data_IF_496230897023
#
_entry.id   IF_496230897023
#
_cell.length_a   1.000
_cell.length_b   1.000
_cell.length_c   1.000
_cell.angle_alpha   90.00
_cell.angle_beta   90.00
_cell.angle_gamma   90.00
#
_symmetry.space_group_name_H-M   'P 1'
#
loop_
_entity.id
_entity.type
_entity.pdbx_description
1 polymer ?
#
# COMPACT_ATOMS: atom_id res chain seq x y z
N UNK A 1 -5.50 -9.58 18.25
CA UNK A 1 -4.65 -8.27 19.27
C UNK A 1 -3.20 -8.21 17.89
N UNK A 2 -2.75 -8.91 17.32
CA UNK A 2 -1.87 -8.88 16.01
C UNK A 2 -2.57 -8.21 14.91
N UNK A 3 -3.34 -8.40 14.75
CA UNK A 3 -4.49 -8.17 13.71
C UNK A 3 -4.67 -6.47 13.75
N UNK A 4 -4.87 -5.65 15.01
CA UNK A 4 -5.55 -4.15 14.79
C UNK A 4 -3.91 -3.48 15.31
N UNK A 5 -2.74 -4.23 15.49
CA UNK A 5 -1.41 -3.75 15.51
C UNK A 5 -0.62 -3.59 13.37
N UNK A 6 -1.53 -4.84 13.04
CA UNK A 6 -0.84 -4.85 11.76
C UNK A 6 -2.06 -3.92 10.39
N UNK A 7 -2.98 -3.85 11.18
CA UNK A 7 -4.31 -2.63 10.36
C UNK A 7 -3.87 -1.49 10.53
N UNK A 8 -3.26 -0.77 11.85
CA UNK A 8 -2.87 0.36 11.88
C UNK A 8 -2.30 1.20 10.86
N UNK A 9 -1.20 0.76 10.11
CA UNK A 9 -0.21 1.12 8.70
C UNK A 9 -1.38 1.44 7.56
N UNK A 10 -1.97 0.69 7.44
CA UNK A 10 -2.78 0.70 5.70
C UNK A 10 -4.13 1.04 5.91
N UNK A 11 -4.91 1.14 7.38
CA UNK A 11 -6.61 1.41 7.61
C UNK A 11 -6.33 3.02 8.04
N UNK A 12 -5.18 3.78 8.38
CA UNK A 12 -4.68 5.11 8.63
C UNK A 12 -4.51 6.11 6.93
N UNK A 13 -4.24 5.34 6.22
CA UNK A 13 -3.93 5.76 5.11
C UNK A 13 -5.77 6.12 4.14
N UNK A 14 -6.38 4.59 4.28
CA UNK A 14 -7.71 4.68 3.46
C UNK A 14 -8.72 5.82 4.45
N UNK A 15 -8.65 5.17 5.88
CA UNK A 15 -9.75 6.12 6.47
C UNK A 15 -9.68 7.41 6.24
N UNK A 16 -8.45 8.29 5.97
CA UNK A 16 -8.37 9.77 5.77
C UNK A 16 -8.87 10.42 4.54
N UNK A 17 -9.06 9.35 3.46
CA UNK A 17 -9.20 10.29 2.59
C UNK A 17 -10.39 10.76 2.48
N UNK A 18 -11.95 9.98 2.75
CA UNK A 18 -12.88 11.13 2.42
C UNK A 18 -12.76 12.22 2.77
N UNK A 19 -11.42 12.48 4.01
CA UNK A 19 -11.65 14.01 4.68
C UNK A 19 -10.76 14.94 3.86
N UNK A 20 -10.09 14.29 3.07
CA UNK A 20 -9.23 15.46 2.34
C UNK A 20 -10.19 16.86 1.45
N UNK A 21 -10.63 17.15 1.14
CA UNK A 21 -11.31 18.15 1.04
C UNK A 21 -11.31 19.19 1.69
N UNK A 22 -12.30 18.56 2.88
CA UNK A 22 -12.77 19.41 4.11
C UNK A 22 -11.37 19.59 4.42
N UNK A 23 -10.50 19.38 4.88
CA UNK A 23 -9.17 19.34 5.67
C UNK A 23 -8.39 20.11 4.46
N UNK A 24 -8.12 20.06 3.63
CA UNK A 24 -7.87 21.19 2.63
C UNK A 24 -8.53 22.59 3.04
N UNK A 25 -9.79 22.81 2.63
CA UNK A 25 -10.30 23.60 2.52
C UNK A 25 -10.43 24.54 4.37
N UNK A 26 -9.96 23.73 5.61
CA UNK A 26 -9.57 24.08 7.02
C UNK A 26 -8.11 24.40 7.44
N UNK A 27 -7.57 24.26 6.21
CA UNK A 27 -5.88 24.56 6.59
C UNK A 27 -5.28 25.38 5.17
N UNK A 28 -6.38 25.77 4.67
CA UNK A 28 -6.01 26.92 3.38
C UNK A 28 -5.30 26.36 2.55
N UNK A 29 -5.31 24.97 2.24
CA UNK A 29 -4.59 23.98 1.13
C UNK A 29 -5.12 23.28 -0.42
N UNK A 30 -4.00 23.74 -1.41
CA UNK A 30 -4.84 23.29 -2.11
C UNK A 30 -4.80 21.48 -2.51
N UNK A 31 -5.44 21.01 -3.93
CA UNK A 31 -5.70 19.81 -3.85
C UNK A 31 -4.10 18.87 -3.54
N UNK A 32 -2.81 19.39 -4.60
CA UNK A 32 -1.52 19.29 -5.06
C UNK A 32 -1.29 18.65 -3.65
N UNK A 33 -1.10 19.78 -2.47
CA UNK A 33 -0.62 19.89 -0.56
C UNK A 33 -1.53 18.35 0.02
N UNK A 34 -2.61 18.55 -0.13
CA UNK A 34 -3.53 17.42 0.37
C UNK A 34 -2.92 15.96 -0.55
N UNK A 35 -3.12 15.78 -1.25
CA UNK A 35 -2.70 15.13 -2.24
C UNK A 35 -0.99 14.24 -0.89
N UNK A 36 -0.37 14.95 -0.97
CA UNK A 36 0.72 15.17 -0.11
C UNK A 36 0.54 13.74 0.94
N UNK A 37 -0.05 14.40 1.61
CA UNK A 37 -0.18 14.16 2.65
C UNK A 37 -0.72 12.06 2.41
N UNK A 38 -1.03 12.17 1.12
CA UNK A 38 -1.25 10.66 1.29
C UNK A 38 0.01 9.90 0.69
N UNK A 39 0.85 10.70 -0.72
CA UNK A 39 1.66 10.27 -1.01
C UNK A 39 3.35 10.43 0.13
N UNK A 40 3.45 10.92 0.91
CA UNK A 40 4.32 10.93 1.93
C UNK A 40 4.15 10.01 3.01
N UNK A 41 3.07 9.60 3.30
CA UNK A 41 2.50 8.23 3.92
C UNK A 41 2.88 7.40 3.43
N UNK A 42 2.74 7.27 1.92
CA UNK A 42 2.76 6.13 1.12
C UNK A 42 4.65 5.75 1.40
N UNK A 43 5.15 7.01 1.41
CA UNK A 43 6.96 7.21 1.45
C UNK A 43 7.16 6.58 2.79
N UNK A 44 6.74 6.81 3.68
CA UNK A 44 6.73 6.70 5.12
C UNK A 44 6.82 5.08 5.41
N UNK A 45 5.61 4.52 4.99
CA UNK A 45 5.56 3.25 4.85
C UNK A 45 6.67 2.20 4.31
N UNK A 46 7.24 2.85 2.60
CA UNK A 46 8.34 2.54 2.26
C UNK A 46 9.22 2.43 3.29
N UNK A 47 9.51 3.56 3.28
CA UNK A 47 11.18 3.09 4.21
C UNK A 47 10.97 2.55 5.25
N UNK A 48 10.12 2.32 6.30
CA UNK A 48 9.56 1.76 7.30
C UNK A 48 9.86 0.24 6.83
N UNK A 49 10.05 -0.12 5.59
CA UNK A 49 9.33 -1.88 4.94
C UNK A 49 10.74 -1.86 5.16
N UNK A 50 11.87 -1.60 4.67
CA UNK A 50 13.37 -1.74 4.83
C UNK A 50 14.34 -1.84 6.26
N UNK A 51 13.38 -0.84 7.29
CA UNK A 51 13.84 -0.54 8.67
C UNK A 51 13.76 -1.05 9.54
N UNK A 52 12.22 -2.06 9.46
CA UNK A 52 11.47 -2.26 10.58
C UNK A 52 12.21 -4.36 10.61
N UNK A 53 12.36 -4.90 9.40
CA UNK A 53 13.10 -5.74 9.41
C UNK A 53 14.17 -6.48 10.12
N UNK A 54 15.73 -5.24 9.83
CA UNK A 54 16.85 -4.90 10.78
C UNK A 54 16.87 -4.67 12.09
N UNK A 55 15.71 -3.90 12.34
CA UNK A 55 15.70 -3.73 13.33
C UNK A 55 15.32 -4.48 14.37
N UNK A 56 14.68 -5.18 13.76
CA UNK A 56 13.72 -6.21 14.93
C UNK A 56 14.75 -7.52 15.14
N UNK A 57 15.40 -7.87 13.93
CA UNK A 57 16.22 -8.69 14.03
C UNK A 57 17.47 -8.72 15.45
N UNK A 58 17.98 -7.12 15.64
CA UNK A 58 19.17 -6.81 16.57
C UNK A 58 18.41 -6.49 17.48
N UNK A 59 17.19 -5.74 18.11
CA UNK A 59 16.70 -5.54 19.41
C UNK A 59 15.57 -6.77 19.95
N UNK A 60 14.97 -7.50 18.66
CA UNK A 60 13.73 -8.09 19.12
C UNK A 60 12.93 -8.00 18.73
N UNK A 61 11.56 -8.67 18.55
CA UNK A 61 10.07 -8.12 17.89
C UNK A 61 9.57 -6.99 18.20
N UNK A 62 9.76 -7.52 19.94
CA UNK A 62 8.75 -6.65 21.06
C UNK A 62 9.28 -4.73 20.76
N UNK A 63 10.53 -4.89 21.22
CA UNK A 63 11.07 -3.73 21.20
C UNK A 63 10.66 -2.48 20.09
N UNK A 64 11.46 -3.45 18.82
CA UNK A 64 11.30 -2.86 17.26
C UNK A 64 9.55 -2.42 17.24
N UNK A 65 8.98 -3.13 17.66
CA UNK A 65 7.04 -3.10 17.54
C UNK A 65 6.83 -1.83 18.40
N UNK A 66 7.41 -1.85 19.55
CA UNK A 66 7.20 -0.58 20.65
C UNK A 66 7.86 0.97 20.10
N UNK A 67 9.05 1.11 19.62
CA UNK A 67 9.30 2.04 19.18
C UNK A 67 8.70 2.56 17.79
N UNK A 68 8.40 1.60 16.69
CA UNK A 68 6.83 1.65 15.75
C UNK A 68 6.07 2.66 16.59
N UNK A 69 5.20 2.01 16.96
CA UNK A 69 3.59 2.29 17.91
C UNK A 69 3.99 3.35 18.54
N UNK A 70 5.48 3.75 19.80
CA UNK A 70 5.57 5.28 20.14
C UNK A 70 5.49 6.23 19.22
N UNK A 71 6.36 6.27 17.61
CA UNK A 71 6.03 6.77 16.86
C UNK A 71 5.13 7.52 16.41
N UNK A 72 3.92 6.43 16.27
CA UNK A 72 2.68 6.30 15.50
C UNK A 72 2.17 7.13 16.58
N UNK A 73 2.46 7.07 17.59
CA UNK A 73 1.11 7.45 18.53
C UNK A 73 1.89 9.05 18.78
N UNK A 74 2.57 9.17 19.15
CA UNK A 74 3.32 11.20 18.61
C UNK A 74 3.09 11.57 17.40
N UNK A 75 3.36 11.26 16.07
CA UNK A 75 2.85 11.64 15.28
C UNK A 75 1.33 11.64 14.85
N UNK A 76 0.56 10.24 15.50
CA UNK A 76 -1.28 11.00 15.66
C UNK A 76 -1.61 12.39 16.52
N UNK A 77 -0.57 12.59 17.44
CA UNK A 77 -0.83 13.44 18.31
C UNK A 77 -0.67 14.68 17.31
N UNK A 78 0.68 14.94 16.81
CA UNK A 78 0.61 15.88 16.19
C UNK A 78 -0.37 16.09 14.68
N UNK A 79 -0.40 14.87 14.19
CA UNK A 79 -1.68 15.20 12.42
C UNK A 79 -3.12 15.59 13.25
N UNK A 80 -3.32 15.51 14.82
CA UNK A 80 -4.74 15.81 15.40
C UNK A 80 -4.42 17.29 15.47
N UNK A 81 -3.51 17.55 16.02
CA UNK A 81 -2.98 19.27 16.52
C UNK A 81 -2.70 19.87 15.02
N UNK A 82 -2.64 19.37 13.93
CA UNK A 82 -1.80 20.37 12.66
C UNK A 82 -3.16 21.51 12.24
N UNK A 83 -2.16 22.73 12.43
CA UNK A 83 -2.81 23.68 11.97
C UNK A 83 -1.91 24.28 10.69
N UNK A 84 -1.33 23.92 10.27
CA UNK A 84 -0.60 24.08 9.01
C UNK A 84 -0.71 22.87 7.86
N UNK A 85 -0.52 22.53 6.78
CA UNK A 85 -1.13 21.24 5.75
C UNK A 85 0.48 20.96 5.77
N UNK A 86 1.67 21.71 5.88
CA UNK A 86 3.26 20.85 6.17
C UNK A 86 3.10 20.07 7.54
N UNK A 87 2.79 20.76 8.53
CA UNK A 87 2.40 19.87 10.04
C UNK A 87 1.63 18.46 9.69
N UNK A 88 0.68 18.86 9.04
CA UNK A 88 -0.09 17.81 9.06
C UNK A 88 0.72 16.51 7.97
N UNK A 89 1.45 16.64 6.98
CA UNK A 89 2.01 16.27 6.04
C UNK A 89 3.03 15.14 6.52
N UNK A 90 3.87 16.10 7.54
CA UNK A 90 5.27 15.48 8.19
C UNK A 90 4.30 14.76 9.18
N UNK A 91 3.54 14.86 9.99
CA UNK A 91 2.78 14.25 11.20
C UNK A 91 2.52 12.99 10.20
N UNK A 92 1.83 13.01 8.48
CA UNK A 92 1.58 11.90 8.45
C UNK A 92 2.96 10.68 7.90
N UNK A 93 3.63 11.62 7.12
CA UNK A 93 4.63 10.82 7.14
C UNK A 93 5.22 10.10 8.56
N UNK A 94 5.56 10.43 9.93
CA UNK A 94 5.94 10.06 10.84
C UNK A 94 5.13 8.97 11.32
N UNK A 95 3.51 8.63 10.91
CA UNK A 95 2.59 8.27 11.56
C UNK A 95 2.54 6.76 10.50
N UNK A 96 2.84 7.15 8.81
CA UNK A 96 3.04 5.97 8.44
C UNK A 96 4.53 4.69 8.68
N UNK A 97 5.48 5.23 8.30
CA UNK A 97 6.53 5.10 9.28
C UNK A 97 6.92 4.28 10.43
N UNK A 98 5.89 4.53 11.44
CA UNK A 98 5.99 4.12 12.68
C UNK A 98 4.74 2.88 12.64
N UNK A 99 3.67 3.05 12.19
CA UNK A 99 2.55 2.08 11.43
C UNK A 99 3.16 0.96 10.64
N UNK A 100 3.91 0.98 10.18
CA UNK A 100 4.84 -0.05 9.03
C UNK A 100 5.26 -1.14 9.85
N UNK A 101 6.08 -0.54 11.29
CA UNK A 101 6.40 -1.87 12.43
C UNK A 101 5.25 -2.45 12.51
N UNK A 102 3.93 -2.49 12.58
CA UNK A 102 2.95 -3.54 12.40
C UNK A 102 2.50 -4.25 11.70
N UNK A 103 2.97 -3.72 10.37
CA UNK A 103 2.74 -4.44 8.82
C UNK A 103 3.64 -5.27 8.46
N UNK A 104 4.85 -4.84 9.10
CA UNK A 104 6.11 -5.48 8.96
C UNK A 104 6.63 -6.93 9.98
N UNK A 105 6.52 -6.90 10.98
CA UNK A 105 6.47 -7.33 11.70
C UNK A 105 5.42 -8.55 12.70
N UNK A 106 3.99 -8.16 12.21
CA UNK A 106 3.28 -8.93 12.57
C UNK A 106 2.86 -10.04 11.93
N UNK A 107 3.38 -10.16 10.65
CA UNK A 107 3.38 -11.55 10.03
C UNK A 107 4.59 -12.52 10.09
N UNK A 108 5.89 -11.85 10.78
CA UNK A 108 6.77 -12.54 12.05
C UNK A 108 6.15 -12.69 13.11
N UNK A 109 6.03 -12.29 13.60
CA UNK A 109 5.40 -12.85 15.26
C UNK A 109 4.48 -14.16 15.00
N UNK A 110 3.80 -13.85 13.85
CA UNK A 110 2.59 -14.97 13.96
C UNK A 110 3.48 -16.30 13.77
N UNK A 111 5.01 -16.24 12.63
CA UNK A 111 5.42 -17.32 12.62
C UNK A 111 5.89 -17.96 13.61
N UNK A 112 6.82 -16.60 14.64
CA UNK A 112 7.38 -16.88 15.26
C UNK A 112 6.93 -17.28 17.00
N UNK A 113 5.48 -17.60 16.87
CA UNK A 113 4.99 -18.08 17.95
C UNK A 113 3.70 -19.14 17.81
N UNK A 114 3.89 -19.63 16.11
CA UNK A 114 2.70 -20.41 15.97
C UNK A 114 3.36 -21.72 15.34
N UNK A 115 2.66 -22.98 16.07
CA UNK A 115 3.16 -24.39 15.76
C UNK A 115 2.90 -24.55 14.05
N UNK A 116 3.34 -24.87 12.95
CA UNK A 116 3.56 -24.99 11.52
C UNK A 116 2.05 -24.83 10.88
N UNK A 117 1.14 -25.95 12.02
CA UNK A 117 -0.52 -25.83 11.29
C UNK A 117 -0.92 -24.73 11.55
N UNK A 118 -1.07 -24.08 13.12
CA UNK A 118 -1.49 -23.26 13.32
C UNK A 118 -1.23 -21.89 12.65
N UNK A 119 -0.29 -21.47 12.26
CA UNK A 119 0.33 -20.69 11.88
C UNK A 119 -0.05 -20.11 10.17
N UNK A 120 -0.38 -21.10 9.44
CA UNK A 120 -1.25 -20.87 8.23
C UNK A 120 -2.90 -20.59 8.55
N UNK A 121 -3.59 -20.97 9.73
CA UNK A 121 -4.51 -20.40 10.26
C UNK A 121 -4.71 -19.44 10.47
N UNK A 122 -3.78 -18.76 11.27
CA UNK A 122 -3.77 -17.67 12.03
C UNK A 122 -2.85 -16.13 10.88
N UNK A 123 -2.29 -16.90 10.09
CA UNK A 123 -2.06 -15.85 8.70
C UNK A 123 -2.74 -15.80 7.82
N UNK A 124 -4.09 -16.64 7.71
CA UNK A 124 -5.05 -16.38 7.02
C UNK A 124 -5.82 -15.54 7.34
N UNK A 125 -6.07 -15.69 8.63
CA UNK A 125 -7.12 -14.47 9.29
C UNK A 125 -6.90 -13.12 9.59
N UNK A 126 -5.26 -13.03 9.66
CA UNK A 126 -4.36 -11.67 9.56
C UNK A 126 -4.80 -11.30 8.11
N UNK A 127 -4.47 -11.89 7.16
CA UNK A 127 -4.56 -11.69 5.59
C UNK A 127 -6.26 -11.37 5.22
N UNK A 128 -7.23 -12.17 6.10
CA UNK A 128 -8.30 -12.03 5.59
C UNK A 128 -8.96 -10.29 6.34
N UNK A 129 -7.95 -10.15 7.28
CA UNK A 129 -8.80 -8.22 8.30
C UNK A 129 -7.50 -7.71 7.47
N UNK A 130 -6.97 -7.57 7.34
CA UNK A 130 -5.36 -6.84 6.36
C UNK A 130 -6.35 -6.56 5.16
N UNK A 131 -6.87 -7.50 4.62
CA UNK A 131 -7.64 -6.62 3.15
C UNK A 131 -9.02 -6.57 3.55
N UNK A 132 -9.75 -6.88 4.21
CA UNK A 132 -11.20 -5.99 4.76
C UNK A 132 -11.26 -5.14 5.57
N UNK A 133 -9.95 -4.52 6.46
CA UNK A 133 -9.60 -3.12 7.15
C UNK A 133 -9.65 -2.12 6.05
N UNK A 134 -8.76 -2.03 4.64
CA UNK A 134 -9.05 -0.64 4.08
C UNK A 134 -10.30 -0.95 3.58
N UNK A 135 -11.01 -2.22 3.00
CA UNK A 135 -12.45 -1.76 2.34
C UNK A 135 -13.25 -1.06 3.22
N UNK A 136 -13.48 -1.13 4.48
CA UNK A 136 -14.31 -0.50 5.32
C UNK A 136 -13.47 0.70 6.29
N UNK A 137 -12.65 0.91 5.88
CA UNK A 137 -11.68 2.34 6.19
C UNK A 137 -12.47 3.68 5.65
N UNK A 138 -12.70 4.03 4.55
CA UNK A 138 -13.58 5.13 3.52
C UNK A 138 -14.18 5.04 3.92
N UNK A 139 -15.13 4.07 4.92
CA UNK A 139 -17.04 3.94 4.64
C UNK A 139 -16.54 4.85 6.24
N UNK A 140 -15.66 4.49 7.43
CA UNK A 140 -15.81 4.82 8.60
C UNK A 140 -15.31 6.53 9.16
N UNK A 141 -14.48 6.77 8.04
CA UNK A 141 -13.66 8.22 8.04
C UNK A 141 -14.51 9.02 7.07
N UNK A 142 -15.60 8.42 6.43
CA UNK A 142 -16.38 9.19 5.65
C UNK A 142 -17.52 9.71 7.22
N UNK A 143 -18.19 8.28 7.58
CA UNK A 143 -18.83 8.63 9.21
C UNK A 143 -18.34 9.57 9.83
N UNK A 144 -17.44 9.55 10.14
CA UNK A 144 -16.51 10.47 11.14
C UNK A 144 -16.40 11.95 10.63
N UNK A 145 -15.79 11.95 9.36
CA UNK A 145 -15.80 13.24 8.82
C UNK A 145 -17.21 14.01 8.46
N UNK A 146 -18.40 13.46 8.26
CA UNK A 146 -19.67 14.21 7.94
C UNK A 146 -20.23 14.48 9.39
N UNK A 147 -19.76 13.65 9.94
CA UNK A 147 -20.88 14.29 11.67
C UNK A 147 -20.01 14.62 12.70
N UNK A 148 -18.89 14.09 12.69
CA UNK A 148 -17.83 14.62 14.15
C UNK A 148 -16.63 15.61 13.74
N UNK A 149 -16.70 15.73 12.21
CA UNK A 149 -15.16 16.54 11.29
C UNK A 149 -14.08 15.78 11.40
N UNK A 150 -13.09 16.28 9.87
CA UNK A 150 -12.51 15.53 10.10
C UNK A 150 -10.80 15.30 10.45
N UNK A 151 -10.72 15.99 11.65
CA UNK A 151 -10.20 16.17 12.85
C UNK A 151 -10.31 14.39 14.19
N UNK A 152 -11.53 14.49 13.71
CA UNK A 152 -12.24 12.76 14.60
C UNK A 152 -11.40 12.32 14.48
N UNK A 153 -11.18 12.45 12.75
CA UNK A 153 -10.69 10.72 11.96
C UNK A 153 -9.00 10.43 12.43
N UNK A 154 -8.58 12.02 12.45
CA UNK A 154 -7.06 11.63 13.06
C UNK A 154 -7.35 11.48 14.23
N UNK A 155 -7.71 12.35 15.26
CA UNK A 155 -8.25 11.60 16.90
C UNK A 155 -8.31 9.87 16.87
N UNK A 156 -9.34 9.38 16.21
CA UNK A 156 -9.66 8.28 16.46
C UNK A 156 -8.13 7.40 15.77
N UNK A 157 -7.40 7.45 14.99
CA UNK A 157 -6.06 6.99 14.68
C UNK A 157 -5.19 7.08 15.85
N UNK A 158 -4.99 7.72 16.17
CA UNK A 158 -4.20 8.25 17.24
C UNK A 158 -4.74 7.60 19.04
N UNK A 159 -5.93 7.44 19.19
CA UNK A 159 -6.25 6.80 20.37
C UNK A 159 -5.87 4.96 20.40
N UNK A 160 -6.27 4.65 18.35
CA UNK A 160 -6.00 3.34 18.02
C UNK A 160 -4.28 3.06 18.05
N UNK A 161 -3.46 3.98 17.98
CA UNK A 161 -1.66 4.04 18.14
C UNK A 161 -1.68 3.77 19.64
N UNK A 162 -2.34 4.99 20.73
CA UNK A 162 -1.60 4.25 21.96
C UNK A 162 -2.39 3.34 22.74
N UNK A 163 -3.14 3.13 22.28
CA UNK A 163 -4.06 1.60 22.81
C UNK A 163 -3.53 0.50 22.34
N UNK A 164 -3.13 0.42 20.87
CA UNK A 164 -1.76 -0.71 20.51
C UNK A 164 -0.19 -0.75 21.02
N UNK A 165 0.16 0.60 21.67
CA UNK A 165 0.96 1.12 21.99
C UNK A 165 1.08 0.36 23.93
N UNK A 166 -0.30 0.57 24.22
CA UNK A 166 0.21 -0.35 25.81
C UNK A 166 -0.29 -1.55 25.23
N UNK A 167 -1.21 -2.40 24.55
CA UNK A 167 -1.41 -3.26 24.57
C UNK A 167 0.38 -4.70 24.09
N UNK A 168 1.28 -3.53 23.54
CA UNK A 168 2.94 -4.48 23.25
C UNK A 168 3.25 -4.38 24.32
N UNK A 169 3.19 -2.86 25.18
CA UNK A 169 3.80 -2.87 26.49
C UNK A 169 3.58 -3.40 27.87
N UNK A 170 2.20 -4.06 27.68
CA UNK A 170 1.52 -4.68 28.50
C UNK A 170 1.47 -6.07 28.58
N UNK A 171 1.08 -6.54 27.40
CA UNK A 171 0.62 -8.13 27.20
C UNK A 171 1.43 -8.79 25.86
N UNK A 172 2.21 -7.89 25.23
CA UNK A 172 3.10 -8.48 24.21
C UNK A 172 4.16 -9.08 25.01
N UNK A 173 4.61 -10.65 24.42
CA UNK A 173 6.05 -11.72 25.16
C UNK A 173 6.77 -10.71 23.64
N UNK A 174 8.38 -11.37 24.13
CA UNK A 174 8.88 -11.21 23.02
C UNK A 174 9.01 -12.62 22.28
N UNK A 175 9.32 -12.39 20.93
CA UNK A 175 8.93 -13.72 20.00
C UNK A 175 10.01 -14.34 19.79
N UNK A 176 11.59 -13.21 19.59
CA UNK A 176 12.67 -13.56 19.05
C UNK A 176 13.60 -12.88 19.70
N UNK A 177 14.85 -13.94 19.46
CA UNK A 177 16.07 -13.47 20.11
C UNK A 177 16.75 -12.67 19.59
N UNK A 178 16.94 -11.59 20.38
CA UNK A 178 18.04 -10.26 19.48
C UNK A 178 19.48 -10.56 19.52
N UNK A 179 19.55 -10.48 17.95
CA UNK A 179 21.00 -10.79 17.66
C UNK A 179 22.06 -9.28 18.22
N UNK A 180 21.75 -8.35 18.93
CA UNK A 180 22.33 -7.10 19.34
C UNK A 180 22.64 -6.51 18.84
N UNK A 181 22.60 -6.82 17.40
CA UNK A 181 23.61 -5.89 15.83
C UNK A 181 23.09 -6.22 15.08
N UNK A 182 22.86 -5.08 14.13
CA UNK A 182 22.77 -4.70 13.23
C UNK A 182 23.60 -4.93 11.99
N UNK A 183 23.54 -5.66 10.75
CA UNK A 183 24.31 -6.19 9.75
C UNK A 183 24.81 -5.56 9.08
N UNK A 184 24.39 -4.38 9.05
CA UNK A 184 24.48 -3.17 7.89
C UNK A 184 25.57 -3.89 6.69
N UNK A 185 26.61 -4.29 7.02
CA UNK A 185 26.87 -4.77 5.61
C UNK A 185 26.74 -6.09 4.74
N UNK A 186 26.20 -7.21 5.54
CA UNK A 186 25.81 -8.11 5.11
C UNK A 186 24.22 -8.19 4.03
N UNK A 187 23.87 -6.51 5.14
CA UNK A 187 22.07 -6.31 4.25
C UNK A 187 22.38 -5.51 3.00
N UNK A 188 23.70 -4.55 3.13
CA UNK A 188 23.92 -4.20 1.77
C UNK A 188 24.27 -5.14 0.92
N UNK A 189 24.95 -5.59 1.21
CA UNK A 189 25.74 -6.76 0.39
C UNK A 189 24.00 -7.75 -0.38
N UNK A 190 23.63 -7.95 0.13
CA UNK A 190 22.27 -8.90 -0.41
C UNK A 190 21.48 -7.73 -1.03
N UNK A 191 20.87 -6.48 -0.60
CA UNK A 191 20.55 -5.63 -1.45
C UNK A 191 21.27 -5.12 -2.81
N UNK A 192 22.34 -5.27 -2.60
CA UNK A 192 23.54 -4.91 -4.17
C UNK A 192 23.03 -6.50 -4.95
N UNK A 193 23.20 -7.18 -4.46
CA UNK A 193 23.20 -8.65 -5.09
C UNK A 193 21.64 -8.57 -5.83
N UNK A 194 20.52 -8.17 -5.23
CA UNK A 194 19.31 -7.94 -5.53
C UNK A 194 19.03 -6.65 -6.69
N UNK A 195 19.38 -5.93 -6.38
CA UNK A 195 19.46 -4.31 -7.63
C UNK A 195 20.41 -4.74 -8.19
N UNK A 196 21.30 -5.75 -8.83
CA UNK A 196 21.74 -6.05 -9.79
C UNK A 196 21.22 -7.13 -10.50
N UNK A 197 20.26 -7.73 -10.15
CA UNK A 197 19.14 -8.22 -10.57
C UNK A 197 19.14 -7.86 -12.07
N UNK A 198 18.26 -7.81 -13.39
CA UNK A 198 17.93 -7.38 -13.87
C UNK A 198 16.33 -7.78 -13.74
N UNK A 199 16.03 -9.08 -13.34
CA UNK A 199 15.02 -9.46 -13.51
C UNK A 199 14.16 -9.08 -11.89
N UNK A 200 14.88 -9.13 -10.81
CA UNK A 200 14.22 -8.60 -9.65
C UNK A 200 13.99 -6.79 -10.24
N UNK A 201 15.08 -6.37 -10.16
CA UNK A 201 14.24 -4.41 -10.73
C UNK A 201 13.11 -4.79 -11.70
N UNK A 202 12.94 -5.66 -12.71
CA UNK A 202 12.05 -5.58 -13.60
C UNK A 202 10.52 -6.25 -12.73
N UNK A 203 10.85 -7.17 -11.59
CA UNK A 203 9.42 -7.66 -11.21
C UNK A 203 9.42 -6.55 -10.59
N UNK A 204 10.36 -5.64 -9.72
CA UNK A 204 9.96 -5.30 -8.10
C UNK A 204 9.42 -3.62 -9.07
N UNK A 205 9.87 -2.94 -10.29
CA UNK A 205 8.97 -1.89 -11.27
C UNK A 205 7.70 -2.24 -11.64
N UNK A 206 7.93 -3.95 -12.45
CA UNK A 206 6.58 -3.90 -13.30
C UNK A 206 5.37 -4.03 -11.81
N UNK A 207 5.67 -4.64 -11.08
CA UNK A 207 4.96 -5.37 -9.84
C UNK A 207 4.42 -3.98 -9.31
N UNK A 208 5.50 -3.08 -9.25
CA UNK A 208 4.88 -1.85 -8.33
C UNK A 208 3.76 -0.81 -8.92
N UNK A 209 4.26 -0.92 -10.16
CA UNK A 209 3.30 0.11 -11.29
C UNK A 209 2.25 -0.53 -11.27
N UNK A 210 2.06 -1.66 -11.74
CA UNK A 210 0.42 -2.03 -12.03
C UNK A 210 -0.16 -2.32 -10.81
N UNK A 211 0.62 -2.55 -9.27
CA UNK A 211 -0.18 -2.58 -8.16
C UNK A 211 -0.40 -1.43 -7.14
N UNK A 212 0.49 -0.22 -7.14
CA UNK A 212 0.16 0.85 -6.32
C UNK A 212 -0.04 2.31 -7.13
N UNK A 213 0.33 2.26 -8.35
CA UNK A 213 -0.57 2.63 -9.44
C UNK A 213 -1.93 3.44 -8.75
N UNK A 214 -2.61 2.78 -8.59
CA UNK A 214 -3.81 3.03 -7.96
C UNK A 214 -4.28 4.08 -6.53
N UNK A 215 -3.02 3.96 -5.83
CA UNK A 215 -2.99 4.91 -4.99
C UNK A 215 -3.05 6.24 -5.37
N UNK A 216 -2.81 6.84 -6.84
CA UNK A 216 -3.07 8.03 -6.95
C UNK A 216 -4.65 8.22 -7.29
N UNK A 217 -5.16 7.13 -7.80
CA UNK A 217 -6.76 7.26 -8.00
C UNK A 217 -7.45 7.19 -6.17
N UNK A 218 -7.09 6.59 -5.78
CA UNK A 218 -7.66 6.55 -4.07
C UNK A 218 -7.25 8.02 -3.90
N UNK A 219 -6.03 9.01 -3.35
CA UNK A 219 -5.92 10.24 -3.14
C UNK A 219 -6.87 11.20 -3.90
N UNK A 220 -6.63 10.70 -5.37
CA UNK A 220 -7.63 11.96 -6.04
C UNK A 220 -9.28 11.69 -6.40
N UNK A 221 -10.18 10.88 -5.80
CA UNK A 221 -10.89 9.77 -6.01
C UNK A 221 -12.25 11.25 -5.22
N UNK A 222 -11.72 11.81 -4.10
CA UNK A 222 -12.50 12.82 -2.75
C UNK A 222 -12.50 13.88 -4.57
N UNK A 223 -10.99 14.86 -5.10
CA UNK A 223 -11.12 15.95 -5.80
C UNK A 223 -11.84 15.48 -7.04
N UNK A 224 -11.59 14.15 -7.54
CA UNK A 224 -12.43 13.81 -8.57
C UNK A 224 -14.20 13.51 -8.48
N UNK A 225 -14.80 13.28 -7.64
CA UNK A 225 -16.06 12.51 -7.25
C UNK A 225 -16.67 14.15 -6.46
N UNK A 226 -16.39 14.72 -5.69
CA UNK A 226 -16.87 15.20 -4.93
C UNK A 226 -16.95 17.38 -5.77
N UNK A 227 -15.45 17.60 -6.10
CA UNK A 227 -15.54 19.01 -6.65
C UNK A 227 -15.57 18.97 -8.21
N UNK A 228 -15.04 18.35 -8.86
CA UNK A 228 -15.28 17.54 -9.96
C UNK A 228 -16.59 17.39 -11.15
N UNK A 229 -17.67 16.14 -9.85
CA UNK A 229 -18.47 15.42 -9.98
C UNK A 229 -20.01 16.41 -9.35
N UNK A 230 -19.34 17.10 -8.40
CA UNK A 230 -20.81 17.53 -7.24
C UNK A 230 -21.17 15.82 -6.99
N UNK A 231 -21.13 15.02 -6.45
CA UNK A 231 -21.36 13.58 -5.55
C UNK A 231 -21.27 13.72 -4.56
N UNK A 232 -21.65 13.88 -3.26
CA UNK A 232 -21.54 13.50 -1.62
C UNK A 232 -20.21 13.01 -1.39
N UNK A 233 -19.77 13.74 -0.54
CA UNK A 233 -18.42 12.81 -0.18
C UNK A 233 -18.92 11.06 0.45
N UNK A 234 -20.26 10.92 1.22
CA UNK A 234 -20.47 9.27 1.73
C UNK A 234 -20.59 8.63 0.23
N UNK A 235 -20.36 9.28 -1.50
CA UNK A 235 -20.16 8.26 -2.38
C UNK A 235 -19.38 7.80 -2.76
N UNK A 236 -18.10 9.10 -1.98
CA UNK A 236 -16.48 8.57 -2.24
C UNK A 236 -16.54 7.13 -2.08
N UNK A 237 -16.52 6.83 -0.29
CA UNK A 237 -16.57 5.92 0.47
C UNK A 237 -17.29 4.89 -0.02
N UNK A 238 -17.67 4.72 -0.56
CA UNK A 238 -18.35 3.52 -1.75
C UNK A 238 -17.62 3.36 -2.47
N UNK A 239 -17.29 4.15 -3.55
CA UNK A 239 -16.34 3.96 -5.01
C UNK A 239 -15.33 3.40 -4.01
N UNK A 240 -14.46 4.28 -3.45
CA UNK A 240 -13.05 3.58 -2.88
C UNK A 240 -13.50 2.06 -1.98
N UNK A 241 -14.38 1.69 -1.77
CA UNK A 241 -14.67 0.19 -0.98
C UNK A 241 -14.80 -0.55 -1.87
N UNK A 242 -15.91 0.00 -3.17
CA UNK A 242 -16.06 -0.95 -4.63
C UNK A 242 -14.58 -1.13 -5.26
N UNK A 243 -13.72 -0.52 -5.09
CA UNK A 243 -12.11 -0.55 -5.68
C UNK A 243 -11.14 -1.60 -4.75
N UNK A 244 -11.56 -1.44 -3.40
CA UNK A 244 -10.72 -2.60 -2.52
C UNK A 244 -11.53 -3.68 -3.08
N UNK A 245 -13.08 -3.79 -2.96
CA UNK A 245 -13.54 -5.85 -3.15
C UNK A 245 -13.46 -5.76 -4.60
N UNK A 246 -12.83 -5.27 -5.39
CA UNK A 246 -12.36 -5.70 -6.49
C UNK A 246 -10.82 -6.13 -6.73
N UNK A 247 -9.70 -5.56 -5.97
CA UNK A 247 -9.02 -5.98 -5.34
C UNK A 247 -8.96 -7.52 -4.66
N UNK A 248 -9.52 -7.70 -3.52
CA UNK A 248 -10.02 -9.09 -2.70
C UNK A 248 -10.70 -9.98 -4.28
N UNK A 249 -11.60 -9.49 -5.08
CA UNK A 249 -11.60 -10.35 -6.08
C UNK A 249 -10.95 -11.02 -7.13
N UNK A 250 -9.89 -10.42 -7.50
CA UNK A 250 -8.76 -10.65 -8.49
C UNK A 250 -7.53 -11.52 -7.45
N UNK A 251 -7.45 -11.59 -6.07
CA UNK A 251 -6.58 -12.04 -5.19
C UNK A 251 -7.30 -13.55 -5.04
N UNK A 252 -8.71 -13.78 -5.21
CA UNK A 252 -9.55 -14.76 -4.99
C UNK A 252 -9.11 -15.63 -5.74
N UNK A 253 -9.77 -14.79 -7.32
CA UNK A 253 -9.78 -15.41 -8.82
C UNK A 253 -8.34 -16.09 -8.76
N UNK A 254 -6.90 -14.89 -8.25
CA UNK A 254 -5.39 -15.73 -8.17
C UNK A 254 -5.18 -16.94 -7.45
N UNK A 255 -6.08 -17.12 -6.36
CA UNK A 255 -5.73 -18.33 -5.72
C UNK A 255 -6.60 -19.63 -6.26
N UNK A 256 -7.78 -19.36 -7.21
CA UNK A 256 -8.20 -20.65 -7.40
C UNK A 256 -7.96 -21.37 -8.76
N UNK A 257 -7.41 -20.16 -9.66
CA UNK A 257 -6.54 -19.94 -10.96
C UNK A 257 -5.64 -20.54 -11.01
N UNK A 258 -4.39 -20.18 -10.36
CA UNK A 258 -2.94 -20.17 -10.15
C UNK A 258 -2.33 -21.66 -10.70
N UNK A 259 -2.81 -23.02 -10.35
CA UNK A 259 -2.36 -23.74 -10.28
C UNK A 259 -2.55 -24.60 -12.08
N UNK A 260 -3.93 -23.89 -12.43
CA UNK A 260 -4.06 -24.28 -13.89
C UNK A 260 -3.97 -23.69 -14.65
N UNK A 261 -3.53 -22.45 -14.63
CA UNK A 261 -2.85 -21.15 -15.57
C UNK A 261 -1.99 -20.94 -15.39
N UNK A 262 -0.80 -21.30 -14.65
CA UNK A 262 0.68 -20.88 -13.99
C UNK A 262 0.52 -19.41 -13.79
N UNK A 263 1.65 -19.36 -12.89
CA UNK A 263 2.17 -17.82 -12.08
C UNK A 263 2.14 -16.92 -13.38
N UNK A 264 3.31 -17.32 -14.35
CA UNK A 264 3.42 -16.39 -15.20
C UNK A 264 2.45 -15.69 -15.88
N UNK A 265 1.69 -17.24 -16.64
CA UNK A 265 0.48 -16.34 -17.67
C UNK A 265 -0.20 -15.63 -16.95
N UNK A 266 -0.75 -16.38 -15.55
CA UNK A 266 -1.60 -15.16 -14.72
C UNK A 266 -0.63 -13.91 -14.45
N UNK A 267 0.35 -13.92 -14.15
CA UNK A 267 0.74 -12.45 -13.91
C UNK A 267 0.32 -11.71 -15.54
N UNK A 268 0.99 -11.65 -16.61
CA UNK A 268 0.73 -11.22 -17.71
C UNK A 268 -0.44 -11.08 -18.17
N UNK A 269 -1.85 -11.81 -18.21
CA UNK A 269 -2.88 -11.43 -18.36
C UNK A 269 -3.43 -10.17 -17.35
N UNK A 270 -2.91 -10.28 -15.83
CA UNK A 270 -3.72 -9.98 -15.18
C UNK A 270 -3.33 -8.15 -15.43
N UNK A 271 -1.63 -8.39 -15.58
CA UNK A 271 -1.48 -6.94 -16.00
C UNK A 271 -2.00 -5.87 -17.32
N UNK A 272 -2.17 -7.48 -18.07
CA UNK A 272 -3.34 -6.61 -19.30
C UNK A 272 -4.41 -6.27 -18.96
N UNK A 273 -5.22 -6.87 -17.74
CA UNK A 273 -6.51 -5.82 -17.48
C UNK A 273 -6.22 -4.97 -17.04
N UNK A 274 -4.97 -4.70 -16.15
CA UNK A 274 -4.89 -3.20 -15.27
C UNK A 274 -4.47 -2.29 -16.55
N UNK A 275 -3.98 -2.69 -17.76
CA UNK A 275 -3.62 -2.13 -18.72
C UNK A 275 -4.48 -1.27 -19.21
N UNK A 276 -5.73 -2.16 -19.88
CA UNK A 276 -6.88 -1.94 -19.88
C UNK A 276 -8.03 -0.97 -19.64
N UNK A 277 -7.54 -1.24 -18.00
CA UNK A 277 -8.18 -0.57 -17.17
C UNK A 277 -8.08 1.12 -16.93
N UNK A 278 -6.71 1.03 -17.08
CA UNK A 278 -5.66 2.61 -17.25
C UNK A 278 -5.98 3.75 -18.49
N UNK A 279 -5.58 2.66 -20.01
CA UNK A 279 -6.24 3.12 -20.82
C UNK A 279 -7.76 3.96 -21.12
N UNK A 280 -9.00 2.94 -20.77
CA UNK A 280 -9.77 2.87 -20.63
C UNK A 280 -10.31 3.91 -19.82
N UNK A 281 -9.35 4.30 -19.17
CA UNK A 281 -9.92 5.83 -17.88
C UNK A 281 -9.61 6.86 -18.66
N UNK A 282 -8.43 7.01 -19.14
CA UNK A 282 -8.02 7.91 -20.27
C UNK A 282 -8.52 8.34 -21.11
N UNK A 283 -9.11 7.21 -21.77
CA UNK A 283 -10.36 7.19 -22.97
C UNK A 283 -11.08 7.80 -23.15
N UNK A 284 -12.10 7.59 -21.73
CA UNK A 284 -13.41 8.24 -21.08
C UNK A 284 -12.67 9.51 -20.50
N UNK A 285 -11.94 10.40 -20.15
CA UNK A 285 -11.51 11.59 -19.55
C UNK A 285 -11.44 12.34 -20.59
N UNK A 286 -10.73 12.14 -21.90
CA UNK A 286 -9.97 12.69 -23.37
C UNK A 286 -11.07 12.91 -23.87
N UNK A 287 -11.89 11.95 -23.73
CA UNK A 287 -13.49 11.81 -24.80
C UNK A 287 -14.71 12.63 -23.80
N UNK A 288 -14.49 13.22 -22.96
CA UNK A 288 -15.73 13.72 -22.30
C UNK A 288 -16.79 13.31 -22.01
N UNK A 289 -16.51 11.50 -21.86
CA UNK A 289 -17.91 10.97 -21.58
C UNK A 289 -17.75 10.92 -19.82
N UNK A 290 -17.23 11.58 -19.13
CA UNK A 290 -16.48 11.71 -17.82
C UNK A 290 -18.03 11.48 -16.83
N UNK A 291 -18.70 10.36 -16.34
CA UNK A 291 -19.23 9.87 -15.49
C UNK A 291 -18.84 9.46 -13.67
N UNK A 292 -19.33 9.41 -13.27
CA UNK A 292 -19.23 8.62 -11.68
C UNK A 292 -18.82 6.96 -11.86
N UNK A 293 -19.67 6.06 -12.94
CA UNK A 293 -20.07 5.17 -13.54
C UNK A 293 -18.80 4.89 -14.18
N UNK A 294 -18.81 5.67 -15.41
CA UNK A 294 -17.82 5.29 -16.10
C UNK A 294 -16.15 5.00 -15.89
N UNK A 295 -16.10 5.96 -15.24
CA UNK A 295 -14.53 6.13 -14.21
C UNK A 295 -14.65 5.39 -13.50
N UNK A 296 -15.40 4.69 -12.47
CA UNK A 296 -15.31 3.41 -11.82
C UNK A 296 -15.42 2.27 -12.26
N UNK A 297 -16.27 2.28 -13.18
CA UNK A 297 -15.94 0.97 -14.01
C UNK A 297 -14.31 0.52 -14.44
N UNK A 298 -13.89 1.50 -15.19
CA UNK A 298 -12.69 1.34 -15.77
C UNK A 298 -11.35 1.22 -14.56
N UNK A 299 -11.44 1.75 -13.22
CA UNK A 299 -11.10 1.59 -12.10
C UNK A 299 -11.21 0.36 -11.29
N UNK A 300 -12.51 -0.27 -11.35
CA UNK A 300 -12.61 -1.33 -10.72
C UNK A 300 -12.27 -2.70 -11.77
N UNK A 301 -11.71 -2.24 -13.54
CA UNK A 301 -11.02 -3.09 -14.26
C UNK A 301 -9.47 -3.13 -13.76
N UNK A 302 -9.01 -1.55 -13.53
CA UNK A 302 -7.83 -1.60 -13.36
C UNK A 302 -7.30 -2.59 -11.92
N UNK A 303 -8.28 -2.35 -11.02
CA UNK A 303 -7.91 -3.05 -9.77
C UNK A 303 -7.99 -4.22 -9.85
N UNK A 304 -8.89 -5.08 -10.43
CA UNK A 304 -9.27 -6.61 -10.55
C UNK A 304 -7.95 -7.12 -11.16
N UNK A 305 -7.13 -6.81 -11.90
CA UNK A 305 -5.69 -6.92 -12.37
C UNK A 305 -4.02 -6.67 -11.21
N UNK A 306 -4.77 -5.77 -10.40
CA UNK A 306 -4.26 -5.77 -9.27
C UNK A 306 -4.21 -6.76 -8.50
N UNK A 307 -5.05 -6.88 -7.78
CA UNK A 307 -5.44 -7.85 -7.11
C UNK A 307 -5.02 -9.47 -7.80
N UNK A 308 -4.90 -9.50 -8.82
CA UNK A 308 -4.06 -10.37 -9.18
C UNK A 308 -2.51 -10.68 -9.69
N UNK A 309 -2.17 -9.62 -9.82
CA UNK A 309 -0.79 -9.52 -10.18
C UNK A 309 0.07 -9.50 -9.07
N UNK A 310 -0.96 -8.91 -7.86
CA UNK A 310 0.51 -8.56 -6.52
C UNK A 310 0.93 -9.65 -6.04
N UNK A 311 0.36 -10.74 -6.08
CA UNK A 311 0.74 -11.86 -5.27
C UNK A 311 1.90 -13.06 -6.19
N UNK A 312 1.27 -11.87 -7.70
CA UNK A 312 2.34 -12.95 -8.57
C UNK A 312 3.58 -12.69 -9.04
N UNK A 313 3.16 -11.46 -8.89
CA UNK A 313 4.67 -10.86 -9.18
C UNK A 313 5.53 -10.28 -8.00
N UNK A 314 5.07 -10.12 -6.48
CA UNK A 314 6.02 -10.40 -5.37
C UNK A 314 6.09 -12.28 -5.24
N UNK A 315 5.77 -13.09 -5.45
CA UNK A 315 6.08 -14.59 -5.56
C UNK A 315 7.44 -14.92 -6.35
N UNK A 316 7.12 -13.67 -8.02
CA UNK A 316 8.36 -14.21 -8.85
C UNK A 316 9.97 -13.36 -8.48
N UNK A 317 9.40 -12.06 -7.86
CA UNK A 317 10.43 -11.64 -7.30
C UNK A 317 11.38 -12.26 -6.07
N UNK A 318 10.79 -12.41 -5.07
CA UNK A 318 11.27 -13.56 -3.69
C UNK A 318 12.49 -14.44 -4.22
N UNK A 319 11.26 -15.33 -5.39
CA UNK A 319 11.75 -16.57 -5.76
C UNK A 319 13.38 -16.27 -6.32
N UNK A 320 13.72 -15.13 -7.19
CA UNK A 320 14.77 -14.71 -7.78
C UNK A 320 16.40 -15.39 -6.82
N UNK A 321 15.77 -15.13 -6.02
CA UNK A 321 17.24 -15.53 -4.98
C UNK A 321 16.99 -16.24 -3.29
N UNK A 322 16.66 -17.51 -3.57
CA UNK A 322 15.91 -18.07 -2.18
C UNK A 322 16.72 -17.98 -0.77
N UNK A 323 18.28 -17.40 -1.17
CA UNK A 323 18.89 -17.52 0.27
C UNK A 323 18.18 -16.29 0.93
N UNK A 324 17.64 -14.93 0.46
CA UNK A 324 17.85 -13.63 0.94
C UNK A 324 16.14 -13.39 0.51
N UNK A 325 15.24 -14.48 1.40
CA UNK A 325 13.90 -13.70 1.16
C UNK A 325 13.32 -12.84 1.52
N UNK A 326 13.79 -12.90 2.70
CA UNK A 326 13.30 -11.33 3.38
C UNK A 326 13.81 -9.83 3.43
N UNK A 327 15.00 -10.11 2.54
CA UNK A 327 15.69 -8.94 2.11
C UNK A 327 15.06 -8.66 0.53
N UNK A 328 14.52 -9.55 -0.40
CA UNK A 328 14.03 -9.53 -1.30
C UNK A 328 12.84 -9.11 -1.19
N UNK A 329 11.84 -9.49 -0.59
CA UNK A 329 10.52 -8.89 -0.02
C UNK A 329 10.27 -7.82 0.72
N UNK A 330 11.21 -7.52 1.45
CA UNK A 330 11.81 -6.05 1.78
C UNK A 330 11.66 -4.72 1.37
N UNK A 331 12.68 -4.89 0.20
CA UNK A 331 13.18 -4.23 -1.00
C UNK A 331 12.32 -4.11 -2.14
N UNK A 332 11.31 -5.30 -2.25
CA UNK A 332 10.23 -5.17 -2.97
C UNK A 332 9.28 -4.60 -2.49
N UNK A 333 9.34 -4.75 -1.49
CA UNK A 333 8.14 -3.87 -0.89
C UNK A 333 8.19 -2.00 -0.83
N UNK A 334 9.54 -2.06 -0.66
CA UNK A 334 9.80 -0.29 -0.43
C UNK A 334 9.72 -0.15 -1.99
N UNK A 335 10.55 -0.76 -3.24
CA UNK A 335 10.05 -0.12 -4.28
C UNK A 335 8.88 -0.35 -4.85
N UNK A 336 7.86 -1.05 -4.59
CA UNK A 336 6.63 -1.24 -4.68
C UNK A 336 5.71 0.34 -3.75
N UNK A 337 5.86 0.47 -2.77
CA UNK A 337 5.48 1.48 -2.12
C UNK A 337 6.03 2.85 -2.38
N UNK A 338 7.55 3.24 -3.14
CA UNK A 338 7.52 4.13 -3.44
C UNK A 338 7.46 4.39 -4.51
N UNK A 339 7.09 3.73 -5.50
CA UNK A 339 6.33 3.96 -7.12
C UNK A 339 5.13 4.76 -6.75
N UNK A 340 4.24 4.09 -6.05
CA UNK A 340 2.83 4.29 -5.21
C UNK A 340 2.96 5.61 -4.53
N UNK A 341 3.61 6.06 -3.85
CA UNK A 341 4.17 7.24 -3.38
C UNK A 341 4.48 8.51 -4.31
N UNK A 342 5.33 7.74 -5.82
CA UNK A 342 5.66 8.58 -7.13
C UNK A 342 4.36 8.68 -7.53
N UNK A 343 3.47 7.34 -7.78
CA UNK A 343 2.46 7.82 -8.58
C UNK A 343 1.22 8.97 -8.18
N UNK A 344 1.10 8.92 -6.41
CA UNK A 344 0.35 9.74 -6.20
C UNK A 344 0.86 11.07 -5.95
N UNK A 345 1.71 11.34 -6.07
CA UNK A 345 2.50 12.56 -6.08
C UNK A 345 1.74 13.47 -7.62
N UNK A 346 2.47 12.70 -8.42
CA UNK A 346 2.64 12.97 -9.78
C UNK A 346 0.64 13.04 -10.08
N UNK A 347 0.07 12.23 -9.57
CA UNK A 347 -1.61 12.98 -9.99
C UNK A 347 -1.94 13.80 -9.13
N UNK A 348 -1.73 14.40 -8.46
CA UNK A 348 -1.63 15.85 -7.61
C UNK A 348 -1.44 16.99 -8.53
N UNK A 349 -0.43 16.91 -9.34
CA UNK A 349 0.06 17.90 -10.48
C UNK A 349 -1.09 17.84 -11.24
N UNK A 350 -1.19 19.37 -11.33
CA UNK A 350 -2.40 20.10 -12.96
C UNK A 350 -3.43 20.29 -12.36
N UNK A 351 -4.19 21.09 -12.58
CA UNK A 351 -5.68 21.30 -12.59
C UNK A 351 -7.09 21.04 -12.55
N UNK A 352 -6.51 19.57 -13.52
CA UNK A 352 -7.48 18.80 -13.62
C UNK A 352 -7.09 17.05 -12.94
N UNK A 353 -7.92 16.88 -11.79
CA UNK A 353 -7.30 15.30 -11.09
C UNK A 353 -7.51 14.20 -12.12
N UNK A 354 -8.78 13.91 -12.60
CA UNK A 354 -9.42 12.96 -13.28
C UNK A 354 -8.22 12.81 -14.36
N UNK A 355 -7.72 13.81 -15.52
CA UNK A 355 -6.66 13.69 -16.41
C UNK A 355 -5.56 13.26 -15.85
N UNK A 356 -5.04 13.92 -15.09
CA UNK A 356 -3.38 13.73 -14.25
C UNK A 356 -3.74 12.05 -13.71
N UNK A 357 -4.93 11.78 -13.29
CA UNK A 357 -4.55 10.68 -12.56
C UNK A 357 -4.87 9.41 -13.87
N UNK A 358 -5.66 10.13 -14.55
CA UNK A 358 -5.84 9.03 -16.05
C UNK A 358 -4.31 8.64 -16.50
N UNK A 359 -4.02 9.44 -16.86
CA UNK A 359 -2.46 9.77 -17.43
C UNK A 359 -1.00 8.70 -16.21
N UNK A 360 -1.06 8.99 -15.21
CA UNK A 360 -0.66 8.28 -14.22
C UNK A 360 -0.79 7.05 -14.44
N UNK A 361 -2.57 6.43 -14.73
CA UNK A 361 -2.49 4.68 -14.62
C UNK A 361 -2.50 4.35 -16.04
N UNK A 362 -2.31 4.92 -16.78
CA UNK A 362 -2.54 4.58 -17.95
C UNK A 362 -0.74 4.27 -18.36
N UNK A 363 0.05 5.16 -18.06
CA UNK A 363 1.28 5.38 -18.21
C UNK A 363 2.09 4.14 -17.33
N UNK A 364 1.59 4.32 -15.64
CA UNK A 364 2.22 2.85 -14.96
C UNK A 364 1.76 1.85 -15.64
N UNK A 365 0.88 1.52 -15.71
CA UNK A 365 0.56 0.03 -16.81
C UNK A 365 1.42 -0.16 -17.82
N UNK A 366 1.30 1.12 -18.79
CA UNK A 366 2.62 0.71 -19.60
C UNK A 366 3.87 0.29 -19.38
N UNK A 367 4.31 0.75 -18.28
CA UNK A 367 5.83 0.89 -17.57
C UNK A 367 6.00 -0.83 -16.78
N UNK A 368 4.65 -0.89 -16.09
CA UNK A 368 4.53 -2.37 -15.67
C UNK A 368 4.30 -3.60 -16.75
N UNK A 369 3.59 -3.35 -17.43
CA UNK A 369 3.70 -4.10 -18.40
C UNK A 369 5.08 -4.55 -19.55
N UNK A 370 5.92 -3.73 -19.79
CA UNK A 370 7.23 -3.01 -20.56
C UNK A 370 8.46 -3.98 -19.11
N UNK A 371 7.90 -3.67 -18.13
CA UNK A 371 8.97 -4.13 -16.83
C UNK A 371 8.77 -5.52 -16.81
N UNK A 372 7.67 -6.35 -16.09
CA UNK A 372 7.27 -7.39 -16.42
C UNK A 372 7.84 -8.51 -16.95
N UNK A 373 7.61 -8.23 -18.69
CA UNK A 373 8.34 -9.04 -19.64
C UNK A 373 9.56 -8.93 -20.04
N UNK A 374 9.96 -7.85 -19.55
CA UNK A 374 11.56 -7.71 -19.19
C UNK A 374 12.00 -8.62 -18.39
N UNK A 375 11.63 -8.69 -17.17
CA UNK A 375 11.91 -9.29 -15.81
C UNK A 375 12.00 -10.87 -16.44
N UNK A 376 11.05 -11.40 -16.74
CA UNK A 376 10.56 -12.23 -17.35
C UNK A 376 11.19 -12.91 -18.45
N UNK A 377 11.68 -12.40 -19.40
CA UNK A 377 12.62 -12.46 -20.22
C UNK A 377 14.59 -12.85 -19.61
N UNK A 378 14.83 -12.01 -18.92
CA UNK A 378 16.06 -12.24 -18.16
C UNK A 378 16.01 -13.48 -16.84
N UNK A 379 14.77 -13.75 -16.52
CA UNK A 379 14.87 -14.57 -15.63
C UNK A 379 14.59 -16.36 -16.63
N UNK A 380 14.53 -15.82 -17.44
CA UNK A 380 14.42 -17.52 -18.26
C UNK A 380 15.69 -17.23 -18.90
N UNK A 381 16.47 -16.72 -19.20
CA UNK A 381 18.00 -16.42 -19.81
C UNK A 381 18.92 -17.04 -18.54
N UNK A 382 18.70 -16.57 -16.99
CA UNK A 382 19.35 -17.04 -16.06
C UNK A 382 19.20 -18.54 -15.44
N UNK A 383 17.76 -18.87 -16.17
CA UNK A 383 17.56 -20.44 -15.30
C UNK A 383 17.29 -21.50 -16.39
N UNK A 384 17.99 -21.22 -17.62
CA UNK A 384 18.20 -22.47 -19.02
C UNK A 384 17.05 -22.62 -19.52
N UNK A 385 15.83 -21.99 -18.58
CA UNK A 385 14.59 -22.53 -19.48
C UNK A 385 14.19 -21.80 -20.56
N UNK A 386 15.03 -22.39 -22.03
CA UNK A 386 14.90 -22.07 -23.13
C UNK A 386 13.70 -23.12 -23.53
N UNK A 387 12.06 -22.52 -23.58
CA UNK A 387 10.91 -23.26 -23.53
C UNK A 387 10.45 -22.45 -24.76
#
# INVERSE_FOLDING_TARGET
MLVLITLAGTLAMHIFVPALPIAGDALDADNAQMQLTISLYILGLAIGQLFYGPLSDALGRRPALMIGMLIYSIAGIVAWRAQSVEMLIAARFFQAFGGCAGLALGRAMIRDTAAPDHAVQRLAVLNLVVAIGPALAPLIGSLLTTTLGWRTVLLALCLMGIGNLLFVWRLMPETAQATGRVNFPHLAREYCTLIRSPAFIGYAIGGGCVTTAMFAFIASAPFIFVEQLGKPVSHVAFYLSALILSISLGNLVTNRTIHRVGIVRLMLSASVLSLAGGISMLVIVLSSWTSAVTLEASVLLFTFGVGMTGPTALTLAVGINPKVVGSAAGLYGFAQMGIGALCTALAGLGDNPALATAIVLATAAVIGQIALRTALHFDRQATGRNG
#
